data_IF_500563271609
#
_entry.id   IF_500563271609
#
_cell.length_a   1.000
_cell.length_b   1.000
_cell.length_c   1.000
_cell.angle_alpha   90.00
_cell.angle_beta   90.00
_cell.angle_gamma   90.00
#
_symmetry.space_group_name_H-M   'P 1'
#
loop_
_entity.id
_entity.type
_entity.pdbx_description
1 polymer ?
#
# COMPACT_ATOMS: atom_id res chain seq x y z
N UNK A 1 -9.77 -12.62 -4.45
CA UNK A 1 -10.99 -11.82 -3.94
C UNK A 1 -9.77 -10.78 -2.99
N UNK A 2 -10.43 -9.73 -3.10
CA UNK A 2 -9.51 -8.85 -2.27
C UNK A 2 -10.77 -8.34 -1.29
N UNK A 3 -10.43 -8.99 0.06
CA UNK A 3 -11.71 -8.80 1.15
C UNK A 3 -11.19 -7.33 1.91
N UNK A 4 -12.04 -6.58 1.41
CA UNK A 4 -12.46 -5.51 2.09
C UNK A 4 -12.47 -5.41 3.10
N UNK A 5 -11.81 -5.32 3.85
CA UNK A 5 -11.80 -5.48 5.70
C UNK A 5 -11.61 -3.97 6.03
N UNK A 6 -12.88 -3.66 7.09
CA UNK A 6 -13.16 -2.79 8.04
C UNK A 6 -12.21 -2.08 8.64
N UNK A 7 -11.38 -0.96 8.55
CA UNK A 7 -10.14 -0.36 9.17
C UNK A 7 -10.81 -0.23 10.76
N UNK A 8 -9.46 -0.81 11.96
CA UNK A 8 -10.03 -0.55 12.84
C UNK A 8 -9.40 0.79 13.76
N UNK A 9 -10.36 0.47 14.98
CA UNK A 9 -10.32 2.22 15.21
C UNK A 9 -8.68 3.00 15.43
N UNK A 10 -7.64 2.38 15.83
CA UNK A 10 -6.44 2.88 16.25
C UNK A 10 -6.09 2.86 14.79
N UNK A 11 -6.53 2.85 13.39
CA UNK A 11 -5.68 3.44 12.30
C UNK A 11 -6.44 4.12 11.80
N UNK A 12 -7.93 4.48 12.28
CA UNK A 12 -8.68 5.77 12.14
C UNK A 12 -7.94 7.35 12.50
N UNK A 13 -7.17 6.80 13.54
CA UNK A 13 -6.48 8.32 13.80
C UNK A 13 -5.36 8.35 12.91
N UNK A 14 -4.26 7.31 12.10
CA UNK A 14 -3.15 7.50 11.36
C UNK A 14 -3.72 7.99 10.20
N UNK A 15 -4.77 7.47 9.61
CA UNK A 15 -5.20 7.94 8.69
C UNK A 15 -6.26 9.06 8.35
N UNK A 16 -6.74 9.55 9.63
CA UNK A 16 -6.82 10.98 9.58
C UNK A 16 -6.13 11.91 9.59
N UNK A 17 -5.08 11.64 10.01
CA UNK A 17 -3.76 12.97 10.07
C UNK A 17 -2.85 12.49 9.09
N UNK A 18 -2.79 11.48 7.85
CA UNK A 18 -2.61 11.44 6.66
C UNK A 18 -3.47 12.31 5.52
N UNK A 19 -4.49 12.06 5.94
CA UNK A 19 -6.02 12.93 4.95
C UNK A 19 -5.67 14.48 5.86
N UNK A 20 -5.42 15.00 6.73
CA UNK A 20 -5.10 16.24 6.91
C UNK A 20 -3.92 16.70 6.37
N UNK A 21 -2.72 16.29 6.31
CA UNK A 21 -1.30 16.63 5.64
C UNK A 21 -1.73 16.81 4.48
N UNK A 22 -1.98 15.80 3.85
CA UNK A 22 -2.48 15.50 2.25
C UNK A 22 -3.23 17.24 1.98
N UNK A 23 -4.42 17.46 2.49
CA UNK A 23 -5.37 18.64 2.19
C UNK A 23 -4.28 19.71 2.89
N UNK A 24 -3.37 19.74 3.82
CA UNK A 24 -2.74 21.20 3.57
C UNK A 24 -1.47 21.20 2.87
N UNK A 25 -1.06 20.46 2.37
CA UNK A 25 -0.10 20.30 0.97
C UNK A 25 -1.20 20.91 -0.38
N UNK A 26 -2.41 20.28 -0.35
CA UNK A 26 -2.84 20.82 -1.42
C UNK A 26 -3.06 22.33 -1.49
N UNK A 27 -3.15 22.87 -0.18
CA UNK A 27 -3.41 24.50 0.56
C UNK A 27 -3.00 24.89 -0.14
N UNK A 28 -1.26 24.88 -0.15
CA UNK A 28 -0.01 25.15 -0.75
C UNK A 28 -0.15 25.68 -2.10
N UNK A 29 -0.30 24.49 -2.86
CA UNK A 29 -0.35 25.16 -3.98
C UNK A 29 -2.10 25.46 -4.81
N UNK A 30 -2.75 25.69 -3.82
CA UNK A 30 -4.75 25.77 -4.91
C UNK A 30 -4.30 27.21 -4.17
N UNK A 31 -4.18 27.92 -5.66
CA UNK A 31 -4.55 29.46 -5.36
C UNK A 31 -5.60 29.84 -4.09
N UNK A 32 -5.79 31.16 -3.20
CA UNK A 32 -6.54 31.47 -2.52
C UNK A 32 -8.06 31.83 -2.72
N UNK A 33 -8.06 32.07 -3.98
CA UNK A 33 -9.44 32.00 -4.59
C UNK A 33 -10.58 30.69 -4.61
N UNK A 34 -10.05 29.41 -4.61
CA UNK A 34 -10.62 28.22 -4.77
C UNK A 34 -10.72 28.01 -3.36
N UNK A 35 -10.61 28.27 -2.10
CA UNK A 35 -10.74 27.93 -0.90
C UNK A 35 -12.08 28.07 -0.51
N UNK A 36 -12.69 28.90 -1.08
CA UNK A 36 -13.95 29.39 -0.32
C UNK A 36 -14.83 28.20 -0.53
N UNK A 37 -14.82 27.25 -1.39
CA UNK A 37 -16.29 26.23 -1.47
C UNK A 37 -15.95 25.15 -0.15
N UNK A 38 -17.09 25.32 0.60
CA UNK A 38 -17.15 24.61 1.44
C UNK A 38 -18.01 23.47 1.43
N UNK A 39 -17.71 22.51 -0.11
CA UNK A 39 -18.77 21.36 -0.65
C UNK A 39 -17.84 20.06 -0.14
N UNK A 40 -18.24 18.73 -0.34
CA UNK A 40 -17.88 17.53 -0.04
C UNK A 40 -17.84 16.78 -1.34
N UNK A 41 -17.35 16.61 -1.91
CA UNK A 41 -17.22 15.59 -3.43
C UNK A 41 -17.01 13.64 -3.19
N UNK A 42 -17.62 12.85 -3.37
CA UNK A 42 -17.10 11.29 -3.39
C UNK A 42 -17.25 10.70 -4.66
N UNK A 43 -15.72 11.14 -5.59
CA UNK A 43 -15.68 10.16 -6.53
C UNK A 43 -15.91 8.97 -6.50
N UNK A 44 -16.48 8.43 -7.62
CA UNK A 44 -16.65 6.76 -7.71
C UNK A 44 -15.18 6.03 -7.40
N UNK A 45 -14.86 5.46 -7.50
CA UNK A 45 -13.85 4.52 -8.02
C UNK A 45 -13.92 3.24 -8.40
N UNK A 46 -13.05 2.66 -8.94
CA UNK A 46 -13.41 0.86 -8.85
C UNK A 46 -11.77 0.48 -8.39
N UNK A 47 -11.63 -1.29 -8.14
CA UNK A 47 -10.26 -1.65 -7.89
C UNK A 47 -10.27 -2.40 -8.95
N UNK A 48 -8.93 -3.06 -9.49
CA UNK A 48 -9.03 -4.00 -10.55
C UNK A 48 -7.47 -5.04 -9.89
N UNK A 49 -7.60 -6.29 -9.78
CA UNK A 49 -6.49 -7.04 -9.50
C UNK A 49 -6.21 -7.65 -10.45
N UNK A 50 -5.26 -7.52 -10.92
CA UNK A 50 -4.41 -8.76 -12.22
C UNK A 50 -3.20 -9.75 -11.17
N UNK A 51 -2.72 -10.29 -11.78
CA UNK A 51 -1.36 -11.52 -11.81
C UNK A 51 -0.59 -10.24 -11.18
N UNK A 52 -0.13 -9.22 -11.79
CA UNK A 52 1.24 -8.27 -11.35
C UNK A 52 0.71 -7.20 -10.90
N UNK A 53 -0.41 -6.82 -10.60
CA UNK A 53 -1.14 -5.44 -10.02
C UNK A 53 -2.22 -5.13 -9.91
N UNK A 54 -1.97 -4.57 -8.65
CA UNK A 54 -3.44 -3.87 -8.45
C UNK A 54 -3.43 -2.43 -9.46
N UNK A 55 -4.93 -1.88 -9.68
CA UNK A 55 -4.97 -0.81 -10.50
C UNK A 55 -6.55 0.07 -9.72
N UNK A 56 -6.07 1.30 -9.44
CA UNK A 56 -7.40 1.96 -8.63
C UNK A 56 -7.59 2.94 -9.68
N UNK A 57 -8.81 2.76 -10.36
CA UNK A 57 -9.75 4.21 -11.30
C UNK A 57 -10.41 4.84 -9.93
N UNK A 58 -10.08 6.37 -10.69
CA UNK A 58 -11.22 7.53 -9.51
C UNK A 58 -11.73 8.34 -10.85
N UNK A 59 -13.15 8.54 -10.77
CA UNK A 59 -13.47 9.23 -11.39
C UNK A 59 -13.46 10.73 -10.90
N UNK A 60 -12.43 11.80 -11.05
CA UNK A 60 -12.11 12.94 -11.24
C UNK A 60 -12.37 13.74 -11.88
N UNK A 61 -13.38 13.72 -12.93
CA UNK A 61 -13.40 14.87 -13.95
C UNK A 61 -13.78 16.52 -13.30
N UNK A 62 -12.60 17.19 -14.23
CA UNK A 62 -12.79 18.49 -13.68
C UNK A 62 -11.87 18.77 -12.78
N UNK A 63 -11.02 18.02 -12.19
CA UNK A 63 -10.12 18.21 -11.16
C UNK A 63 -8.78 18.26 -12.11
N UNK A 64 -8.01 19.21 -12.15
CA UNK A 64 -6.49 19.21 -12.18
C UNK A 64 -5.72 18.81 -11.67
N UNK A 65 -4.15 18.37 -11.80
CA UNK A 65 -3.50 16.94 -11.50
C UNK A 65 -2.37 17.73 -10.37
N UNK A 66 -2.51 19.02 -10.20
CA UNK A 66 -2.19 19.81 -9.49
C UNK A 66 -3.06 20.07 -7.82
N UNK A 67 -4.52 19.32 -8.44
CA UNK A 67 -5.31 19.37 -7.29
C UNK A 67 -5.86 17.94 -7.24
N UNK A 68 -4.47 17.00 -7.19
CA UNK A 68 -4.81 16.00 -6.97
C UNK A 68 -3.39 15.40 -5.75
N UNK A 69 -3.58 14.53 -5.01
CA UNK A 69 -2.82 13.67 -3.97
C UNK A 69 -3.35 11.90 -3.76
N UNK A 70 -1.91 11.74 -4.15
CA UNK A 70 -1.68 10.34 -3.84
C UNK A 70 -0.80 9.44 -2.88
N UNK A 71 -1.18 9.13 -1.88
CA UNK A 71 -0.32 8.70 -0.30
C UNK A 71 -0.55 7.12 -0.40
N UNK A 72 0.80 5.94 -0.17
CA UNK A 72 0.27 4.80 -0.05
C UNK A 72 1.17 4.56 1.50
N UNK A 73 0.37 4.53 2.34
CA UNK A 73 1.05 4.32 3.71
C UNK A 73 0.15 2.97 4.47
N UNK A 74 1.06 2.00 4.71
CA UNK A 74 0.27 0.83 5.83
C UNK A 74 -0.50 0.13 5.11
N UNK A 75 -0.27 -0.07 3.90
CA UNK A 75 -1.07 -0.95 3.29
C UNK A 75 -2.52 0.15 2.60
N UNK A 76 -2.41 1.46 2.69
CA UNK A 76 -3.79 1.83 2.26
C UNK A 76 -3.38 2.47 1.29
N UNK A 77 -4.00 2.98 0.33
CA UNK A 77 -3.84 4.55 -0.87
C UNK A 77 -4.67 4.85 -0.42
N UNK A 78 -4.37 6.67 -0.32
CA UNK A 78 -4.90 7.77 -0.02
C UNK A 78 -4.97 8.53 -1.38
N UNK A 79 -5.92 8.80 -1.53
CA UNK A 79 -6.41 9.40 -3.07
C UNK A 79 -7.08 10.84 -2.55
N UNK A 80 -6.67 12.05 -1.95
CA UNK A 80 -7.22 13.51 -2.11
C UNK A 80 -7.05 14.52 -2.99
N UNK A 81 -8.12 15.15 -2.97
CA UNK A 81 -8.39 16.34 -3.75
C UNK A 81 -9.60 17.46 -3.45
N UNK A 82 -9.54 18.52 -4.78
CA UNK A 82 -10.49 19.50 -4.56
C UNK A 82 -10.72 19.57 -5.87
N UNK A 83 -11.99 19.63 -5.92
CA UNK A 83 -13.14 19.48 -7.24
C UNK A 83 -13.71 21.24 -7.13
N UNK A 84 -13.56 22.46 -7.92
CA UNK A 84 -13.77 23.67 -7.79
C UNK A 84 -14.66 23.79 -8.47
N UNK A 85 -15.98 24.64 -7.91
CA UNK A 85 -16.72 24.53 -8.94
C UNK A 85 -16.89 25.48 -10.25
N UNK A 86 -17.65 25.05 -11.08
CA UNK A 86 -17.84 25.66 -12.28
C UNK A 86 -17.80 27.45 -11.77
N UNK A 87 -17.10 28.35 -12.52
CA UNK A 87 -17.70 29.82 -11.75
C UNK A 87 -18.19 30.26 -13.06
N UNK A 88 -19.41 30.52 -12.57
CA UNK A 88 -20.59 31.21 -13.12
C UNK A 88 -20.28 32.56 -13.42
N UNK A 89 -20.06 33.02 -14.53
CA UNK A 89 -19.97 34.46 -14.80
C UNK A 89 -21.01 35.38 -14.63
N UNK A 90 -20.49 36.90 -14.11
CA UNK A 90 -21.47 37.43 -13.71
C UNK A 90 -23.69 37.73 -14.38
N UNK A 91 -22.94 37.22 -15.91
CA UNK A 91 -24.53 36.98 -16.53
C UNK A 91 -25.08 35.57 -16.62
N UNK A 92 -24.22 34.73 -15.80
CA UNK A 92 -25.03 33.38 -15.98
C UNK A 92 -26.09 32.88 -14.49
N UNK A 93 -27.14 32.71 -14.85
CA UNK A 93 -27.33 31.77 -13.73
C UNK A 93 -27.74 30.25 -13.74
N UNK A 94 -27.93 29.67 -12.80
CA UNK A 94 -27.74 28.16 -12.82
C UNK A 94 -29.28 28.18 -12.52
N UNK A 95 -29.85 27.29 -13.50
CA UNK A 95 -31.15 26.40 -13.66
C UNK A 95 -31.37 25.09 -12.87
N UNK A 96 -30.12 24.24 -12.95
CA UNK A 96 -30.33 22.71 -12.23
C UNK A 96 -28.86 22.28 -11.73
N UNK A 97 -28.03 22.12 -10.66
CA UNK A 97 -26.67 21.56 -9.84
C UNK A 97 -27.35 20.72 -9.81
N UNK A 98 -26.85 19.50 -9.90
CA UNK A 98 -26.17 17.80 -9.66
C UNK A 98 -25.06 17.71 -9.56
N UNK A 99 -24.16 18.69 -9.91
CA UNK A 99 -22.27 18.12 -10.18
C UNK A 99 -21.91 18.62 -8.50
N UNK A 100 -21.41 17.58 -7.79
CA UNK A 100 -20.32 17.74 -6.35
C UNK A 100 -19.56 18.24 -6.91
N UNK A 101 -18.92 19.34 -5.76
CA UNK A 101 -17.63 19.91 -5.50
C UNK A 101 -17.35 20.21 -4.53
N UNK A 102 -15.87 20.33 -4.10
CA UNK A 102 -15.32 20.90 -3.11
C UNK A 102 -14.29 19.28 -2.61
N UNK A 103 -13.72 19.51 -1.72
CA UNK A 103 -13.06 18.22 -1.10
C UNK A 103 -13.14 17.14 -0.89
N UNK A 104 -12.13 15.85 -1.07
CA UNK A 104 -12.64 14.93 -1.24
C UNK A 104 -11.54 14.06 -0.74
N UNK A 105 -11.51 12.89 0.27
CA UNK A 105 -10.32 11.76 0.32
C UNK A 105 -11.18 10.61 0.02
N UNK A 106 -10.34 9.57 -0.89
CA UNK A 106 -10.81 7.97 -0.83
C UNK A 106 -9.42 7.34 0.30
N UNK A 107 -9.68 6.52 0.96
CA UNK A 107 -9.03 5.39 1.16
C UNK A 107 -8.97 3.60 0.32
N UNK A 108 -8.17 3.03 -0.22
CA UNK A 108 -8.08 1.84 -0.11
C UNK A 108 -7.21 1.01 0.62
N UNK A 109 -7.94 0.56 1.00
CA UNK A 109 -6.89 -0.87 1.97
C UNK A 109 -6.73 -2.14 0.79
N UNK A 110 -5.31 -2.09 1.14
CA UNK A 110 -4.90 -3.21 -0.19
C UNK A 110 -4.21 -4.68 0.23
N UNK A 111 -4.02 -5.79 0.00
CA UNK A 111 -3.70 -6.76 1.03
C UNK A 111 -2.50 -7.33 -0.08
N UNK A 112 -1.16 -7.54 0.28
CA UNK A 112 -0.32 -8.38 -0.60
C UNK A 112 0.82 -7.09 -0.36
N UNK A 113 1.98 -7.38 -0.67
CA UNK A 113 3.32 -6.47 -1.21
C UNK A 113 3.29 -6.28 -2.09
N UNK A 114 3.35 -4.68 -2.68
CA UNK A 114 3.63 -4.24 -3.55
C UNK A 114 4.96 -3.26 -3.78
N UNK A 115 5.54 -3.10 -4.83
CA UNK A 115 6.35 -2.20 -5.39
C UNK A 115 5.73 -0.51 -5.95
N UNK A 116 6.02 0.37 -4.26
CA UNK A 116 5.64 1.15 -4.27
C UNK A 116 6.77 1.99 -5.01
N UNK A 117 7.75 1.93 -5.39
CA UNK A 117 8.74 2.75 -5.91
C UNK A 117 8.54 2.77 -7.29
N UNK A 118 8.01 1.72 -8.13
CA UNK A 118 7.54 1.57 -9.07
C UNK A 118 6.08 1.98 -9.28
N UNK A 119 5.77 2.64 -8.46
CA UNK A 119 3.66 2.49 -8.64
C UNK A 119 3.73 3.77 -9.55
N UNK A 120 2.70 3.96 -10.20
CA UNK A 120 2.42 5.03 -11.38
C UNK A 120 1.05 5.85 -10.82
N UNK A 121 0.97 6.74 -10.82
CA UNK A 121 -0.46 7.48 -10.96
C UNK A 121 -0.68 8.47 -12.41
N UNK A 122 -1.55 7.92 -12.82
CA UNK A 122 -1.83 8.85 -14.69
C UNK A 122 -3.02 9.83 -14.47
N UNK A 123 -3.42 10.97 -14.73
CA UNK A 123 -4.61 11.79 -14.89
C UNK A 123 -5.05 11.81 -16.48
N UNK A 124 -5.92 10.78 -17.00
CA UNK A 124 -6.16 11.21 -18.35
C UNK A 124 -7.89 11.08 -18.54
N UNK A 125 -8.23 12.16 -19.11
CA UNK A 125 -9.71 12.67 -19.40
C UNK A 125 -10.78 12.78 -18.37
N UNK A 126 -10.13 13.14 -17.02
CA UNK A 126 -11.17 13.01 -16.37
C UNK A 126 -10.90 11.83 -15.37
N UNK A 127 -10.38 10.79 -15.47
CA UNK A 127 -9.95 9.64 -14.60
C UNK A 127 -8.40 9.77 -14.34
N UNK A 128 -8.58 9.20 -13.15
CA UNK A 128 -7.26 9.38 -12.39
C UNK A 128 -6.80 7.33 -11.74
N UNK A 129 -6.22 6.71 -12.75
CA UNK A 129 -5.46 5.49 -12.55
C UNK A 129 -4.27 5.55 -12.18
N UNK A 130 -4.25 4.66 -11.01
CA UNK A 130 -3.11 4.45 -10.14
C UNK A 130 -2.54 2.69 -9.91
N UNK A 131 -1.73 2.38 -10.30
CA UNK A 131 -0.96 1.46 -10.62
C UNK A 131 0.54 0.98 -9.78
N UNK A 132 -0.08 -0.09 -8.97
CA UNK A 132 0.73 -0.77 -7.97
C UNK A 132 1.55 -2.19 -8.58
N UNK A 133 2.22 -2.34 -8.98
CA UNK A 133 3.28 -3.54 -8.95
C UNK A 133 2.86 -4.21 -7.48
N UNK A 134 2.85 -5.75 -8.34
CA UNK A 134 2.91 -6.34 -6.87
C UNK A 134 4.13 -7.14 -6.69
N UNK A 135 4.85 -7.07 -5.81
CA UNK A 135 6.18 -8.18 -5.60
C UNK A 135 6.15 -9.46 -5.62
N UNK A 136 6.67 -10.29 -6.49
CA UNK A 136 6.55 -11.46 -6.36
C UNK A 136 6.66 -12.28 -4.83
N UNK A 137 5.59 -12.43 -4.17
CA UNK A 137 5.67 -13.09 -2.77
C UNK A 137 6.41 -14.69 -2.67
N UNK A 138 7.39 -14.60 -2.70
CA UNK A 138 8.57 -15.40 -2.63
C UNK A 138 8.28 -16.34 -1.14
N UNK A 139 7.61 -15.48 -0.32
CA UNK A 139 7.27 -16.53 1.28
C UNK A 139 5.77 -17.30 1.28
N UNK A 140 5.26 -16.88 -0.29
CA UNK A 140 3.98 -17.99 -0.52
C UNK A 140 4.48 -19.42 -1.13
N UNK A 141 5.49 -19.33 -1.70
CA UNK A 141 6.19 -20.65 -2.03
C UNK A 141 6.61 -21.69 -1.22
N UNK A 142 6.15 -22.81 -1.14
CA UNK A 142 6.59 -24.52 -0.71
C UNK A 142 7.69 -24.30 -0.27
N UNK A 143 8.91 -23.74 0.90
CA UNK A 143 10.46 -24.32 0.69
C UNK A 143 10.54 -25.09 1.90
N UNK A 144 10.81 -26.21 0.71
CA UNK A 144 11.33 -27.37 1.48
C UNK A 144 12.85 -27.14 2.81
N UNK A 145 12.46 -27.53 3.56
CA UNK A 145 13.94 -27.40 4.69
C UNK A 145 14.56 -28.77 4.82
N UNK A 146 15.86 -28.58 4.07
CA UNK A 146 16.22 -29.99 4.47
C UNK A 146 16.41 -30.03 6.73
N UNK A 147 15.75 -31.54 6.62
CA UNK A 147 16.24 -31.88 7.82
C UNK A 147 17.72 -32.74 7.81
N UNK A 148 18.94 -31.80 8.69
CA UNK A 148 20.08 -32.20 8.37
C UNK A 148 19.91 -33.28 9.85
N UNK A 149 20.69 -34.78 9.34
CA UNK A 149 21.14 -35.92 10.81
C UNK A 149 21.81 -35.28 11.69
N UNK A 150 21.31 -35.15 13.15
CA UNK A 150 22.35 -35.19 14.14
C UNK A 150 23.32 -35.90 14.18
N UNK A 151 24.56 -35.07 14.49
CA UNK A 151 26.17 -36.13 14.59
C UNK A 151 25.81 -36.97 15.56
N UNK A 152 25.97 -38.29 14.95
CA UNK A 152 26.38 -39.37 16.02
C UNK A 152 27.07 -39.15 17.10
N UNK A 153 26.53 -39.62 18.57
CA UNK A 153 27.29 -39.31 20.13
C UNK A 153 28.65 -39.70 19.80
N UNK A 154 29.81 -39.36 20.34
CA UNK A 154 31.07 -39.70 20.59
C UNK A 154 31.40 -40.85 20.68
N UNK A 155 31.65 -41.90 20.21
CA UNK A 155 31.54 -43.21 20.55
C UNK A 155 32.64 -43.19 21.37
N UNK A 156 32.56 -43.97 23.01
CA UNK A 156 33.63 -43.93 23.68
C UNK A 156 34.41 -45.23 23.29
N UNK A 157 35.68 -44.63 23.01
CA UNK A 157 36.18 -45.52 22.99
C UNK A 157 36.90 -46.25 24.39
N UNK A 158 36.26 -47.08 24.26
CA UNK A 158 36.72 -48.58 25.75
C UNK A 158 38.56 -48.57 25.16
N UNK A 159 39.04 -48.21 25.86
CA UNK A 159 40.50 -48.51 26.37
C UNK A 159 40.68 -49.63 27.22
N UNK A 160 40.64 -51.13 26.36
CA UNK A 160 40.83 -51.95 26.89
C UNK A 160 42.84 -52.53 27.43
N UNK A 161 42.65 -52.23 28.98
CA UNK A 161 44.04 -52.35 28.99
C UNK A 161 44.80 -53.85 29.28
N UNK A 162 45.01 -54.56 27.89
CA UNK A 162 46.09 -55.75 28.51
C UNK A 162 47.20 -55.33 28.78
N UNK A 163 47.11 -56.19 30.28
CA UNK A 163 48.11 -56.14 31.24
C UNK A 163 49.14 -57.39 29.92
N UNK A 164 50.04 -56.81 30.15
CA UNK A 164 51.37 -57.92 29.37
C UNK A 164 52.11 -58.27 30.84
N UNK A 165 52.33 -59.57 30.90
CA UNK A 165 53.07 -60.54 32.04
C UNK A 165 53.96 -60.97 30.68
N UNK A 166 55.54 -59.92 31.24
CA UNK A 166 56.90 -60.63 31.45
C UNK A 166 56.46 -61.92 31.47
N UNK A 167 57.53 -62.66 30.79
CA UNK A 167 58.44 -63.92 30.84
C UNK A 167 60.03 -64.05 30.46
N UNK A 168 60.60 -63.58 30.73
CA UNK A 168 62.22 -63.98 31.13
C UNK A 168 62.51 -65.30 30.81
N UNK A 169 63.31 -65.66 29.52
CA UNK A 169 63.99 -66.73 29.82
C UNK A 169 64.48 -67.15 28.14
N UNK A 170 66.60 -66.75 28.35
CA UNK A 170 67.29 -67.42 28.07
C UNK A 170 67.65 -68.26 26.29
N UNK A 171 68.06 -68.01 26.10
CA UNK A 171 69.82 -68.12 25.54
C UNK A 171 69.96 -67.42 24.41
#
# INVERSE_FOLDING_TARGET
MAQFSFIPSGETSELAEDIRELFEDLAVHLKQEQRAYSGECHPSLDVLETDHSVEIIVDVSGVPADALRVLYRSSVVIIAGEKAPLAAGHQQTFHLVEREFGRFARAVRLNGAFDVQSARATLRDGELTIVLPKLDDRRNRPHRIPVAPSHPAPSHHRTDASHDRTDNRQR
#
